data_IF_226154979573
#
_entry.id   IF_226154979573
#
_cell.length_a   1.000
_cell.length_b   1.000
_cell.length_c   1.000
_cell.angle_alpha   90.00
_cell.angle_beta   90.00
_cell.angle_gamma   90.00
#
_symmetry.space_group_name_H-M   'P 1'
#
loop_
_entity.id
_entity.type
_entity.pdbx_description
1 polymer ?
#
# COMPACT_ATOMS: atom_id res chain seq x y z
N UNK A 1 -7.76 -19.51 13.63
CA UNK A 1 -8.52 -19.00 13.25
C UNK A 1 -8.26 -17.96 11.83
N UNK A 2 -9.21 -18.52 10.73
CA UNK A 2 -8.78 -18.03 9.70
C UNK A 2 -9.90 -16.35 9.44
N UNK A 3 -9.57 -15.29 9.46
CA UNK A 3 -10.19 -13.82 9.25
C UNK A 3 -10.46 -13.71 7.89
N UNK A 4 -11.51 -13.31 7.66
CA UNK A 4 -11.89 -12.93 6.35
C UNK A 4 -11.04 -11.70 6.02
N UNK A 5 -10.50 -11.70 4.37
CA UNK A 5 -9.74 -10.83 4.29
C UNK A 5 -9.75 -10.39 2.63
N UNK A 6 -9.97 -8.95 2.40
CA UNK A 6 -10.34 -8.64 1.15
C UNK A 6 -9.17 -8.15 0.47
N UNK A 7 -8.63 -8.75 -0.58
CA UNK A 7 -7.00 -8.37 -1.34
C UNK A 7 -7.78 -7.38 -3.08
N UNK A 8 -7.50 -6.33 -2.85
CA UNK A 8 -7.44 -5.69 -4.40
C UNK A 8 -6.67 -6.92 -5.68
N UNK A 9 -6.89 -7.39 -6.31
CA UNK A 9 -5.77 -8.03 -7.22
C UNK A 9 -5.60 -6.65 -8.55
N UNK A 10 -6.85 -6.40 -8.94
CA UNK A 10 -6.34 -5.09 -10.12
C UNK A 10 -7.80 -4.05 -9.83
N UNK A 11 -7.30 -2.78 -10.44
CA UNK A 11 -7.61 -1.87 -10.63
C UNK A 11 -7.55 -1.11 -11.54
N UNK A 12 -8.74 -1.19 -12.40
CA UNK A 12 -8.68 0.15 -13.49
C UNK A 12 -9.76 1.07 -13.50
N UNK A 13 -10.12 2.33 -14.21
CA UNK A 13 -10.92 3.49 -13.97
C UNK A 13 -12.29 2.48 -14.13
N UNK A 14 -12.79 2.58 -13.41
CA UNK A 14 -14.47 1.72 -13.61
C UNK A 14 -14.22 0.19 -13.64
N UNK A 15 -13.61 -0.16 -13.52
CA UNK A 15 -13.13 -1.60 -12.80
C UNK A 15 -12.31 -2.46 -11.90
N UNK A 16 -12.74 -2.64 -10.81
CA UNK A 16 -12.19 -3.20 -9.87
C UNK A 16 -12.26 -4.72 -9.65
N UNK A 17 -11.18 -5.95 -9.83
CA UNK A 17 -11.36 -6.83 -9.08
C UNK A 17 -10.55 -7.33 -7.76
N UNK A 18 -11.26 -7.74 -7.46
CA UNK A 18 -11.17 -8.06 -5.75
C UNK A 18 -11.34 -9.56 -5.36
N UNK A 19 -10.00 -9.80 -4.60
CA UNK A 19 -10.16 -11.45 -4.05
C UNK A 19 -10.45 -11.50 -2.42
N UNK A 20 -11.36 -12.54 -2.29
CA UNK A 20 -12.06 -12.93 -0.53
C UNK A 20 -10.89 -13.84 -0.29
N UNK A 21 -10.34 -13.64 0.62
CA UNK A 21 -10.03 -15.29 1.49
C UNK A 21 -11.03 -15.75 1.81
N UNK A 22 -12.04 -15.56 2.07
CA UNK A 22 -13.23 -16.82 2.34
C UNK A 22 -14.56 -16.28 1.72
N UNK A 23 -15.15 -17.67 0.83
CA UNK A 23 -16.09 -16.78 0.07
C UNK A 23 -17.46 -16.45 0.78
N UNK A 24 -18.30 -15.69 0.24
CA UNK A 24 -19.61 -15.07 0.82
C UNK A 24 -20.85 -16.28 1.07
N UNK A 25 -21.13 -16.35 2.62
CA UNK A 25 -22.14 -17.48 2.65
C UNK A 25 -23.45 -17.25 1.87
N UNK A 26 -23.90 -16.24 1.16
CA UNK A 26 -24.90 -16.00 0.37
C UNK A 26 -24.76 -15.19 -0.84
N UNK A 27 -24.03 -15.43 -2.12
CA UNK A 27 -23.49 -14.95 -2.92
C UNK A 27 -24.67 -13.83 -3.59
N UNK A 28 -25.47 -14.56 -4.27
CA UNK A 28 -26.73 -13.37 -4.35
C UNK A 28 -27.03 -12.33 -3.52
N UNK A 29 -26.98 -12.49 -2.51
CA UNK A 29 -27.13 -11.41 -1.70
C UNK A 29 -26.34 -10.26 -1.39
N UNK A 30 -24.93 -10.89 -1.69
CA UNK A 30 -23.50 -9.96 -1.20
C UNK A 30 -23.79 -8.85 -2.69
N UNK A 31 -24.06 -9.57 -4.12
CA UNK A 31 -24.17 -9.04 -5.13
C UNK A 31 -25.13 -7.93 -5.27
N UNK A 32 -27.00 -8.48 -4.67
CA UNK A 32 -27.86 -7.58 -4.53
C UNK A 32 -27.50 -6.07 -3.62
N UNK A 33 -26.73 -6.62 -2.68
CA UNK A 33 -26.26 -5.35 -1.53
C UNK A 33 -25.58 -4.50 -2.12
N UNK A 34 -24.20 -5.18 -2.64
CA UNK A 34 -23.58 -4.36 -3.50
C UNK A 34 -23.85 -3.22 -4.85
N UNK A 35 -24.45 -3.88 -5.44
CA UNK A 35 -25.64 -3.78 -6.62
C UNK A 35 -26.42 -2.63 -6.74
N UNK A 36 -26.98 -2.31 -5.71
CA UNK A 36 -28.16 -1.15 -5.01
C UNK A 36 -27.61 -0.02 -4.79
N UNK A 37 -26.41 0.64 -4.51
CA UNK A 37 -25.82 1.80 -5.08
C UNK A 37 -25.48 2.23 -6.27
N UNK A 38 -25.96 3.73 -6.25
CA UNK A 38 -25.61 4.51 -7.13
C UNK A 38 -23.90 4.66 -7.72
N UNK A 39 -23.76 4.73 -9.49
CA UNK A 39 -22.57 4.75 -9.80
C UNK A 39 -21.84 2.96 -9.86
N UNK A 40 -22.33 1.63 -9.55
CA UNK A 40 -22.25 0.36 -9.58
C UNK A 40 -23.14 -0.01 -10.42
N UNK A 41 -22.48 -0.22 -11.78
CA UNK A 41 -23.37 -0.82 -13.26
C UNK A 41 -23.36 -2.64 -12.74
N UNK A 42 -22.11 -3.25 -12.71
CA UNK A 42 -22.26 -4.92 -12.43
C UNK A 42 -21.17 -5.03 -11.09
N UNK A 43 -22.04 -6.24 -10.42
CA UNK A 43 -21.34 -6.99 -9.72
C UNK A 43 -20.97 -8.13 -10.28
N UNK A 44 -20.05 -9.30 -10.23
CA UNK A 44 -20.25 -11.06 -10.71
C UNK A 44 -19.05 -11.44 -9.86
N UNK A 45 -19.31 -12.51 -8.71
CA UNK A 45 -18.42 -13.36 -8.08
C UNK A 45 -18.03 -14.39 -8.49
N UNK A 46 -17.21 -14.89 -8.80
CA UNK A 46 -16.60 -16.75 -9.24
C UNK A 46 -16.17 -17.05 -8.08
N UNK A 47 -16.86 -17.81 -7.71
CA UNK A 47 -16.42 -18.99 -6.63
C UNK A 47 -15.11 -19.71 -7.08
N UNK A 48 -14.83 -19.62 -8.34
CA UNK A 48 -13.30 -20.67 -8.57
C UNK A 48 -12.25 -19.65 -8.28
N UNK A 49 -12.17 -18.55 -8.43
CA UNK A 49 -10.91 -17.73 -8.11
C UNK A 49 -11.05 -16.84 -6.67
N UNK A 50 -12.46 -17.03 -6.02
CA UNK A 50 -13.01 -16.35 -5.02
C UNK A 50 -12.46 -15.00 -5.27
N UNK A 51 -13.39 -14.40 -6.31
CA UNK A 51 -13.10 -13.21 -6.31
C UNK A 51 -13.74 -12.31 -6.87
N UNK A 52 -14.52 -11.06 -6.49
CA UNK A 52 -15.08 -10.21 -7.25
C UNK A 52 -15.09 -9.45 -8.06
N UNK A 53 -15.83 -9.24 -9.07
CA UNK A 53 -15.37 -8.53 -10.04
C UNK A 53 -16.61 -7.23 -10.28
N UNK A 54 -16.14 -5.92 -10.63
CA UNK A 54 -17.51 -4.72 -10.41
C UNK A 54 -16.76 -3.90 -11.21
N UNK A 55 -18.06 -3.39 -12.21
CA UNK A 55 -17.68 -2.38 -12.88
C UNK A 55 -18.70 -1.33 -12.16
N UNK A 56 -17.82 0.11 -12.39
CA UNK A 56 -18.49 1.14 -11.30
C UNK A 56 -18.14 2.43 -12.61
N UNK A 57 -18.53 3.34 -12.61
CA UNK A 57 -18.48 5.02 -12.82
C UNK A 57 -17.26 5.67 -11.69
N UNK A 58 -16.32 5.82 -11.82
CA UNK A 58 -15.43 6.24 -10.88
C UNK A 58 -15.88 7.72 -10.90
N UNK A 59 -16.92 8.56 -11.40
CA UNK A 59 -17.22 9.96 -10.90
C UNK A 59 -18.40 10.09 -9.87
N UNK A 60 -19.01 8.99 -10.11
CA UNK A 60 -20.27 8.90 -8.85
C UNK A 60 -19.46 8.02 -7.71
N UNK A 61 -18.87 6.95 -7.78
CA UNK A 61 -18.71 6.07 -6.20
C UNK A 61 -16.66 5.90 -6.58
N UNK A 62 -16.18 5.87 -5.11
CA UNK A 62 -15.10 5.79 -4.83
C UNK A 62 -14.77 4.48 -4.62
N UNK A 63 -13.79 4.12 -5.37
CA UNK A 63 -13.10 2.10 -4.94
C UNK A 63 -13.50 2.28 -3.12
N UNK A 64 -12.78 3.37 -2.74
CA UNK A 64 -12.48 3.02 -0.76
C UNK A 64 -14.42 2.78 -0.55
N UNK A 65 -14.97 3.49 -0.92
CA UNK A 65 -16.81 3.57 -0.47
C UNK A 65 -17.03 1.70 -1.12
N UNK A 66 -16.58 1.48 -2.32
CA UNK A 66 -17.02 0.11 -2.68
C UNK A 66 -16.25 -1.17 -1.88
N UNK A 67 -15.05 -0.56 -1.20
CA UNK A 67 -14.32 -1.72 -0.19
C UNK A 67 -14.94 -1.95 0.92
N UNK A 68 -15.44 0.01 1.66
CA UNK A 68 -16.09 -0.27 2.88
C UNK A 68 -17.30 -1.26 2.79
N UNK A 69 -18.19 -0.91 1.82
CA UNK A 69 -19.63 -2.05 1.49
C UNK A 69 -19.25 -2.90 1.53
N UNK A 70 -18.12 -3.94 0.43
CA UNK A 70 -18.35 -4.71 1.04
C UNK A 70 -17.00 -5.87 2.31
N UNK A 71 -16.75 -5.06 3.04
CA UNK A 71 -16.05 -5.18 4.14
C UNK A 71 -17.36 -5.63 5.15
N UNK A 72 -18.45 -4.43 5.29
CA UNK A 72 -19.64 -4.18 5.84
C UNK A 72 -20.48 -5.56 5.90
N UNK A 73 -20.22 -6.23 4.50
CA UNK A 73 -21.44 -7.12 3.95
C UNK A 73 -20.81 -8.45 4.60
N UNK A 74 -19.30 -8.43 4.46
CA UNK A 74 -18.90 -9.64 4.72
C UNK A 74 -18.35 -10.01 6.46
N UNK A 75 -18.41 -8.67 7.35
CA UNK A 75 -18.41 -8.64 8.46
C UNK A 75 -19.93 -8.99 9.00
N UNK A 76 -20.97 -8.62 8.56
CA UNK A 76 -21.98 -8.71 8.79
C UNK A 76 -22.27 -10.19 9.56
N UNK A 77 -22.25 -11.05 7.47
CA UNK A 77 -22.13 -12.35 7.40
C UNK A 77 -21.80 -13.41 8.09
N UNK A 78 -20.39 -12.50 8.49
CA UNK A 78 -19.21 -13.55 9.65
C UNK A 78 -19.36 -13.41 10.67
N UNK A 79 -20.73 -12.81 11.51
CA UNK A 79 -20.88 -12.42 12.73
C UNK A 79 -19.84 -11.58 13.48
N UNK A 80 -19.97 -10.17 12.77
CA UNK A 80 -19.73 -9.12 13.04
C UNK A 80 -18.20 -9.30 13.60
N UNK A 81 -17.60 -10.11 12.66
CA UNK A 81 -15.89 -10.32 12.83
C UNK A 81 -15.40 -9.27 11.61
N UNK A 82 -14.16 -8.96 12.63
CA UNK A 82 -13.03 -8.09 11.99
C UNK A 82 -12.81 -8.74 10.71
N UNK A 83 -13.27 -7.59 9.35
CA UNK A 83 -12.55 -7.78 8.20
C UNK A 83 -11.04 -7.50 7.82
N UNK A 84 -10.11 -8.08 7.16
CA UNK A 84 -9.02 -7.04 7.07
C UNK A 84 -9.23 -6.85 5.08
N UNK A 85 -8.50 -5.85 4.88
CA UNK A 85 -8.43 -5.38 3.68
C UNK A 85 -7.06 -4.85 3.32
N UNK A 86 -6.25 -5.65 2.82
CA UNK A 86 -4.64 -6.13 2.02
C UNK A 86 -4.78 -5.19 0.70
N UNK A 87 -4.54 -4.13 0.79
CA UNK A 87 -3.63 -3.64 -0.94
C UNK A 87 -2.98 -4.09 -1.21
N UNK A 88 -3.16 -4.98 -1.94
CA UNK A 88 -1.83 -6.05 -2.41
C UNK A 88 -1.45 -5.17 -4.10
N UNK A 89 -1.16 -3.56 -3.10
CA UNK A 89 0.09 -2.93 -4.21
C UNK A 89 1.09 -3.59 -4.05
N UNK A 90 1.76 -4.39 -4.88
CA UNK A 90 2.81 -5.26 -4.86
C UNK A 90 4.31 -4.32 -4.30
N UNK A 91 4.10 -3.70 -3.24
CA UNK A 91 5.68 -3.26 -2.15
C UNK A 91 6.84 -4.40 -2.57
N UNK A 92 7.74 -4.24 -2.74
CA UNK A 92 9.02 -4.61 -2.49
C UNK A 92 9.53 -4.26 -1.47
N UNK A 93 9.41 -4.71 0.18
CA UNK A 93 9.98 -4.80 0.84
C UNK A 93 11.51 -4.03 0.98
N UNK A 94 11.56 -3.10 1.73
CA UNK A 94 13.24 -2.42 1.55
C UNK A 94 13.76 -4.06 2.74
N UNK A 95 14.76 -4.31 2.24
CA UNK A 95 15.17 -5.40 2.82
C UNK A 95 16.53 -4.88 3.41
N UNK A 96 17.06 -6.17 4.06
CA UNK A 96 18.40 -5.70 4.94
C UNK A 96 19.61 -4.87 3.77
N UNK A 97 19.40 -5.39 2.96
CA UNK A 97 20.82 -4.96 1.95
C UNK A 97 20.22 -3.85 1.50
N UNK A 98 19.66 -3.55 1.44
CA UNK A 98 19.01 -2.03 0.65
C UNK A 98 19.48 -0.97 1.78
N UNK A 99 19.14 -1.58 2.97
CA UNK A 99 19.45 -0.49 3.70
C UNK A 99 21.06 -0.39 4.11
N UNK A 100 21.56 -1.85 3.74
CA UNK A 100 23.30 -1.77 4.24
C UNK A 100 23.82 -1.07 3.16
N UNK A 101 23.00 -0.88 1.79
CA UNK A 101 23.76 -0.30 0.72
C UNK A 101 24.06 1.23 0.81
N UNK A 102 22.77 1.86 1.76
CA UNK A 102 22.73 2.97 2.23
C UNK A 102 23.45 3.82 3.45
N UNK A 103 23.42 2.71 4.31
CA UNK A 103 24.85 3.05 4.80
C UNK A 103 26.14 2.72 4.38
N UNK A 104 26.73 1.86 3.37
CA UNK A 104 28.07 2.03 2.94
C UNK A 104 28.09 3.23 2.23
N UNK A 105 26.93 3.83 1.57
CA UNK A 105 26.78 5.01 0.70
C UNK A 105 27.38 5.95 1.65
N UNK A 106 26.85 6.37 2.60
CA UNK A 106 27.01 7.60 3.81
C UNK A 106 28.37 7.31 3.85
N UNK A 107 28.94 6.38 4.34
CA UNK A 107 30.13 5.89 5.06
C UNK A 107 31.43 6.59 3.68
N UNK A 108 31.20 6.08 2.68
CA UNK A 108 32.26 6.26 1.80
C UNK A 108 31.64 7.94 1.21
N UNK A 109 30.73 8.45 1.21
CA UNK A 109 30.94 9.75 0.96
C UNK A 109 31.40 10.46 2.41
N UNK A 110 31.17 10.22 3.57
CA UNK A 110 31.83 11.01 5.17
C UNK A 110 33.38 10.49 4.88
N UNK A 111 33.73 9.35 4.04
CA UNK A 111 35.13 8.84 4.08
C UNK A 111 36.12 9.88 2.96
N UNK A 112 35.47 10.26 1.94
CA UNK A 112 35.44 11.17 1.07
C UNK A 112 35.89 12.68 1.58
N UNK A 113 34.92 13.26 2.36
CA UNK A 113 34.87 14.31 2.69
C UNK A 113 36.07 14.86 3.73
N UNK A 114 36.89 13.62 4.49
CA UNK A 114 37.81 13.70 5.12
C UNK A 114 37.37 13.80 6.79
N UNK A 115 35.57 13.47 6.91
CA UNK A 115 35.08 13.90 8.13
C UNK A 115 35.40 12.18 8.93
N UNK A 116 35.86 11.17 8.28
CA UNK A 116 36.58 10.49 9.00
C UNK A 116 37.84 10.12 9.07
N UNK A 117 38.58 10.28 9.75
CA UNK A 117 39.98 9.26 10.30
C UNK A 117 40.84 8.58 9.19
N UNK A 118 39.67 8.00 8.69
CA UNK A 118 40.27 6.80 7.82
C UNK A 118 40.31 6.84 6.40
N UNK A 119 41.67 8.19 6.11
CA UNK A 119 41.68 8.52 4.65
C UNK A 119 42.04 6.96 3.97
N UNK A 120 43.19 6.24 3.91
CA UNK A 120 43.95 5.20 3.82
C UNK A 120 42.89 3.75 3.34
N UNK A 121 41.78 3.69 4.16
CA UNK A 121 40.10 2.90 3.66
C UNK A 121 39.27 3.46 2.60
N UNK A 122 39.46 5.16 2.11
CA UNK A 122 38.42 5.57 1.49
C UNK A 122 38.11 4.58 0.25
N UNK A 123 38.92 4.44 -0.51
CA UNK A 123 38.84 3.73 -1.82
C UNK A 123 38.25 1.95 -1.76
N UNK A 124 38.56 1.67 -0.32
CA UNK A 124 37.77 0.11 0.17
C UNK A 124 36.39 0.51 0.29
N UNK A 125 35.70 1.71 1.04
CA UNK A 125 34.77 2.20 1.26
C UNK A 125 34.12 2.47 0.12
N UNK A 126 34.51 2.89 -0.79
CA UNK A 126 33.72 3.53 -2.22
C UNK A 126 33.75 2.26 -2.92
N UNK A 127 34.72 1.35 -3.10
CA UNK A 127 34.40 -0.22 -3.57
C UNK A 127 32.99 -0.64 -2.91
N UNK A 128 33.30 -1.04 -1.28
CA UNK A 128 32.42 -1.66 -0.69
C UNK A 128 30.27 -0.95 -1.36
N UNK A 129 31.11 0.55 -1.10
CA UNK A 129 29.38 0.70 -1.53
C UNK A 129 28.78 0.75 -3.52
N UNK A 130 29.76 0.69 -4.07
CA UNK A 130 29.68 0.05 -5.02
C UNK A 130 28.58 -1.44 -5.73
N UNK A 131 29.58 -2.39 -4.63
CA UNK A 131 29.11 -3.56 -4.67
C UNK A 131 27.86 -4.13 -4.25
N UNK A 132 27.93 -3.65 -2.56
CA UNK A 132 26.36 -3.64 -1.80
C UNK A 132 25.18 -3.05 -2.76
N UNK A 133 25.21 -1.62 -3.20
CA UNK A 133 24.75 -0.85 -4.38
C UNK A 133 24.31 -1.81 -5.25
N UNK A 134 25.08 -2.32 -5.96
CA UNK A 134 24.67 -3.31 -7.13
C UNK A 134 23.87 -4.86 -7.04
N UNK A 135 24.78 -5.34 -5.39
CA UNK A 135 23.57 -6.34 -4.57
C UNK A 135 22.38 -5.96 -4.42
N UNK A 136 22.08 -4.70 -3.84
CA UNK A 136 20.52 -4.42 -3.38
C UNK A 136 19.95 -3.66 -5.01
N UNK A 137 20.43 -3.37 -5.99
CA UNK A 137 19.29 -3.29 -6.99
C UNK A 137 19.06 -4.49 -7.75
N UNK A 138 19.78 -5.43 -7.76
CA UNK A 138 19.60 -6.63 -8.33
C UNK A 138 18.63 -7.18 -7.87
N UNK A 139 19.00 -7.81 -6.24
CA UNK A 139 17.92 -7.70 -5.17
C UNK A 139 16.56 -7.33 -5.58
N UNK A 140 16.39 -6.07 -5.16
CA UNK A 140 15.21 -5.27 -5.37
C UNK A 140 14.25 -5.99 -6.81
N UNK A 141 15.26 -5.66 -7.75
CA UNK A 141 14.34 -5.95 -9.35
C UNK A 141 14.23 -7.44 -9.59
N UNK A 142 14.94 -8.23 -8.85
CA UNK A 142 14.40 -9.64 -9.25
C UNK A 142 13.40 -9.72 -8.13
N UNK A 143 13.45 -9.37 -6.97
CA UNK A 143 12.27 -9.68 -6.26
C UNK A 143 10.68 -8.75 -7.17
N UNK A 144 11.41 -7.51 -7.30
CA UNK A 144 10.23 -7.05 -8.50
C UNK A 144 9.44 -7.65 -9.30
N UNK A 145 10.43 -8.24 -10.80
CA UNK A 145 9.61 -9.31 -11.39
C UNK A 145 9.49 -10.19 -11.20
N UNK A 146 9.45 -11.02 -10.22
CA UNK A 146 8.95 -12.02 -9.65
C UNK A 146 7.53 -11.39 -8.68
N UNK A 147 7.24 -10.28 -8.24
CA UNK A 147 6.30 -9.82 -7.60
C UNK A 147 5.27 -8.96 -8.53
N UNK A 148 5.97 -8.27 -9.58
CA UNK A 148 5.03 -7.36 -10.39
C UNK A 148 4.85 -7.69 -12.29
N UNK A 149 5.81 -9.04 -12.29
CA UNK A 149 6.05 -9.76 -14.11
C UNK A 149 6.17 -8.77 -15.03
N UNK A 150 6.71 -7.38 -15.02
CA UNK A 150 7.72 -7.03 -15.52
C UNK A 150 8.88 -6.14 -15.26
N UNK A 151 9.89 -6.26 -15.99
CA UNK A 151 11.43 -5.31 -15.28
C UNK A 151 11.28 -4.24 -15.05
N UNK A 152 11.41 -3.43 -14.38
CA UNK A 152 11.53 -1.88 -14.39
C UNK A 152 13.04 -1.24 -14.42
N UNK A 153 12.60 0.04 -15.09
CA UNK A 153 13.74 0.73 -15.63
C UNK A 153 14.99 0.94 -14.52
N UNK A 154 15.10 0.36 -13.58
CA UNK A 154 16.16 0.01 -12.67
C UNK A 154 17.52 -0.73 -13.22
N UNK A 155 16.73 -1.75 -14.23
CA UNK A 155 18.06 -2.57 -14.64
C UNK A 155 18.76 -1.57 -15.82
N UNK A 156 18.39 -0.70 -16.21
CA UNK A 156 19.16 0.26 -17.26
C UNK A 156 20.27 1.09 -15.96
N UNK A 157 19.85 1.38 -14.72
CA UNK A 157 21.12 1.80 -14.06
C UNK A 157 22.06 0.76 -13.41
N UNK A 158 21.40 -0.35 -13.02
CA UNK A 158 22.03 -1.31 -12.89
C UNK A 158 23.46 -1.64 -13.71
N UNK A 159 23.44 -1.80 -15.14
CA UNK A 159 24.12 -1.51 -15.88
C UNK A 159 25.13 -0.82 -15.98
N UNK A 160 24.59 0.69 -15.99
CA UNK A 160 25.09 2.19 -15.47
C UNK A 160 26.29 1.77 -14.49
N UNK A 161 26.24 0.98 -13.33
CA UNK A 161 26.91 1.13 -11.85
C UNK A 161 27.90 0.06 -12.62
N UNK A 162 27.33 -0.80 -13.74
CA UNK A 162 28.55 -2.06 -13.90
C UNK A 162 29.75 -1.99 -14.59
N UNK A 163 29.19 -0.95 -15.66
CA UNK A 163 30.28 0.05 -16.37
C UNK A 163 31.34 1.20 -15.57
N UNK A 164 30.53 1.33 -14.53
CA UNK A 164 31.05 2.69 -14.14
C UNK A 164 32.44 1.76 -12.66
N UNK A 165 31.97 0.64 -12.05
CA UNK A 165 32.88 -0.16 -11.43
C UNK A 165 33.85 -0.83 -12.31
N UNK A 166 33.92 -0.41 -13.39
CA UNK A 166 34.80 -1.18 -14.52
C UNK A 166 35.95 -0.08 -15.06
N UNK A 167 35.19 1.15 -14.93
CA UNK A 167 36.24 2.49 -14.65
C UNK A 167 36.88 3.01 -13.29
N UNK A 168 36.38 2.04 -12.29
CA UNK A 168 36.91 2.13 -10.75
C UNK A 168 36.57 4.02 -10.64
N UNK A 169 35.63 4.61 -10.48
CA UNK A 169 34.25 5.59 -10.45
C UNK A 169 32.80 4.66 -9.55
N UNK A 170 33.14 4.37 -8.52
CA UNK A 170 32.47 3.50 -7.33
C UNK A 170 31.11 5.28 -7.37
N UNK A 171 31.70 5.84 -6.45
CA UNK A 171 30.59 6.45 -5.03
C UNK A 171 30.22 7.05 -6.06
N UNK A 172 30.22 7.91 -7.27
CA UNK A 172 29.37 8.77 -7.71
C UNK A 172 28.32 7.87 -9.07
N UNK A 173 28.72 6.79 -9.30
CA UNK A 173 27.12 5.79 -9.99
C UNK A 173 26.49 5.30 -9.15
N UNK A 174 27.29 4.66 -7.90
CA UNK A 174 26.46 3.93 -6.76
C UNK A 174 25.26 5.01 -6.02
N UNK A 175 25.59 6.33 -6.10
CA UNK A 175 25.11 7.30 -5.72
C UNK A 175 23.67 7.28 -6.24
N UNK A 176 24.13 7.87 -7.84
CA UNK A 176 22.74 7.92 -8.91
C UNK A 176 22.04 6.55 -8.89
N UNK A 177 22.72 5.42 -9.10
CA UNK A 177 21.76 4.15 -9.33
C UNK A 177 21.16 3.97 -8.14
N UNK A 178 21.33 4.18 -6.46
CA UNK A 178 20.74 3.72 -5.33
C UNK A 178 19.27 4.69 -5.65
N UNK A 179 19.92 6.34 -5.73
CA UNK A 179 18.88 7.36 -5.60
C UNK A 179 17.69 6.90 -6.72
N UNK A 180 18.16 6.22 -8.35
CA UNK A 180 17.09 6.03 -9.24
C UNK A 180 16.28 5.11 -8.80
N UNK A 181 16.67 3.89 -8.29
CA UNK A 181 16.04 2.52 -7.68
C UNK A 181 15.02 2.97 -6.53
N UNK A 182 15.52 3.39 -5.24
CA UNK A 182 15.09 3.49 -4.10
C UNK A 182 14.39 5.01 -3.72
N UNK A 183 14.39 5.80 -4.47
CA UNK A 183 13.72 7.08 -4.52
C UNK A 183 11.99 7.07 -4.34
N UNK A 184 11.44 6.26 -4.68
CA UNK A 184 10.55 5.86 -4.92
C UNK A 184 9.96 4.94 -3.41
N UNK A 185 10.82 4.29 -2.66
CA UNK A 185 10.41 3.53 -1.50
C UNK A 185 10.86 4.65 -0.10
N UNK A 186 11.58 6.05 -0.71
CA UNK A 186 11.59 6.97 0.61
C UNK A 186 10.46 7.35 0.84
N UNK A 187 9.45 7.27 0.00
CA UNK A 187 7.78 8.04 0.87
C UNK A 187 6.68 6.89 0.60
N UNK A 188 7.15 5.93 0.39
CA UNK A 188 6.00 4.40 0.29
C UNK A 188 5.26 4.45 1.57
N UNK A 189 4.45 4.73 1.75
CA UNK A 189 3.16 3.96 2.64
C UNK A 189 3.61 2.94 3.21
N UNK A 190 3.18 3.34 4.93
CA UNK A 190 3.12 1.87 5.47
C UNK A 190 2.46 0.85 4.92
N UNK A 191 1.54 -0.41 4.85
CA UNK A 191 0.71 -0.57 4.79
C UNK A 191 -0.35 -0.59 5.53
N UNK A 192 -0.92 0.36 6.06
CA UNK A 192 -1.98 0.14 6.86
C UNK A 192 -3.02 -0.74 6.53
N UNK A 193 -2.80 -2.16 6.79
CA UNK A 193 -3.63 -3.04 7.43
C UNK A 193 -4.99 -3.09 7.59
N UNK A 194 -6.15 -2.60 6.69
CA UNK A 194 -7.30 -2.26 7.23
C UNK A 194 -8.03 -2.72 8.29
N UNK A 195 -8.85 -2.95 9.16
CA UNK A 195 -9.90 -3.63 9.88
C UNK A 195 -10.96 -2.89 9.50
N UNK A 196 -12.17 -3.36 8.74
CA UNK A 196 -13.59 -3.09 8.52
C UNK A 196 -13.92 -4.18 9.52
N UNK A 197 -14.78 -3.60 10.94
CA UNK A 197 -15.75 -4.42 11.48
C UNK A 197 -17.01 -3.42 11.63
N UNK A 198 -18.23 -4.22 11.40
CA UNK A 198 -19.70 -3.82 12.06
C UNK A 198 -19.64 -3.98 13.08
N UNK A 199 -20.32 -3.37 13.71
CA UNK A 199 -21.12 -3.40 14.74
C UNK A 199 -22.97 -3.32 14.95
N UNK A 200 -23.67 -4.16 15.56
CA UNK A 200 -25.07 -3.43 15.68
C UNK A 200 -25.84 -2.85 16.35
N UNK A 201 -25.98 -1.67 15.88
CA UNK A 201 -26.60 -1.15 17.02
C UNK A 201 -28.17 -0.87 16.93
N UNK A 202 -28.99 -0.33 18.23
CA UNK A 202 -30.50 -0.21 18.39
C UNK A 202 -30.74 1.46 18.64
N UNK A 203 -31.12 2.41 18.25
CA UNK A 203 -31.61 3.49 18.27
C UNK A 203 -33.14 3.57 18.98
N UNK A 204 -32.91 3.62 20.29
CA UNK A 204 -34.16 3.89 20.79
C UNK A 204 -35.10 4.71 20.39
N UNK A 205 -34.84 6.50 20.01
CA UNK A 205 -35.40 7.64 19.61
C UNK A 205 -36.00 7.34 18.11
N UNK A 206 -35.21 6.42 17.42
CA UNK A 206 -35.79 6.20 15.73
C UNK A 206 -36.49 5.01 15.71
N UNK A 207 -36.69 3.85 16.95
CA UNK A 207 -36.84 2.28 16.56
C UNK A 207 -36.57 1.98 15.59
N UNK A 208 -34.94 2.20 15.33
CA UNK A 208 -34.27 1.24 14.17
C UNK A 208 -32.98 0.96 14.61
N UNK A 209 -32.79 -0.07 13.94
CA UNK A 209 -31.79 -0.94 14.02
C UNK A 209 -30.41 -0.39 12.73
N UNK A 210 -29.25 -0.23 13.27
CA UNK A 210 -28.59 0.60 12.75
C UNK A 210 -26.86 -0.34 12.78
N UNK A 211 -26.13 0.04 11.78
CA UNK A 211 -24.88 -0.24 11.77
C UNK A 211 -23.94 0.77 11.53
N UNK A 212 -23.04 0.65 12.83
CA UNK A 212 -22.00 1.18 12.74
C UNK A 212 -20.42 0.21 12.49
N UNK A 213 -20.11 1.09 11.79
CA UNK A 213 -18.66 0.52 10.88
C UNK A 213 -17.27 0.95 11.55
N UNK A 214 -16.60 0.37 12.36
CA UNK A 214 -14.87 0.89 12.56
C UNK A 214 -14.35 0.65 11.56
N UNK A 215 -13.54 1.54 11.29
CA UNK A 215 -12.57 1.06 10.35
C UNK A 215 -11.33 2.00 11.20
N UNK A 216 -10.38 0.82 11.33
CA UNK A 216 -9.10 0.97 12.45
C UNK A 216 -7.93 0.74 11.17
N UNK A 217 -7.11 1.35 11.16
CA UNK A 217 -5.44 0.93 10.82
C UNK A 217 -4.58 0.60 11.69
N UNK A 218 -4.43 -1.07 11.08
CA UNK A 218 -3.46 -1.31 12.11
C UNK A 218 -1.72 -1.46 11.41
N UNK A 219 -1.19 -0.38 12.50
CA UNK A 219 0.38 -0.33 12.46
C UNK A 219 1.14 -1.45 12.18
N UNK A 220 1.88 -1.90 11.19
CA UNK A 220 2.71 -2.88 10.80
C UNK A 220 3.90 -2.41 11.68
N UNK A 221 4.06 -3.14 12.58
CA UNK A 221 5.21 -2.89 13.45
C UNK A 221 6.73 -3.22 12.48
N UNK A 222 6.68 -2.97 11.32
CA UNK A 222 7.69 -2.60 10.30
C UNK A 222 9.09 -2.13 10.92
N UNK A 223 10.22 -2.15 11.11
CA UNK A 223 11.33 -1.97 11.44
C UNK A 223 12.04 -0.58 10.73
N UNK A 224 12.01 0.32 11.84
CA UNK A 224 12.28 1.69 10.90
C UNK A 224 13.69 1.69 9.96
N UNK A 225 13.42 1.65 8.87
CA UNK A 225 14.31 1.19 7.71
C UNK A 225 14.77 2.64 7.87
N UNK A 226 16.35 2.10 7.49
CA UNK A 226 16.99 4.01 7.47
C UNK A 226 16.90 4.52 6.47
N UNK A 227 16.18 3.89 5.10
CA UNK A 227 16.20 4.69 3.79
C UNK A 227 14.77 5.40 4.24
N UNK A 228 13.66 5.07 4.90
CA UNK A 228 12.42 5.99 5.57
C UNK A 228 13.17 6.72 6.81
N UNK A 229 14.41 7.07 7.11
CA UNK A 229 14.28 8.10 8.33
C UNK A 229 15.45 9.04 7.54
N UNK A 230 16.07 8.44 6.13
CA UNK A 230 17.13 9.11 5.23
C UNK A 230 15.75 10.26 4.19
N UNK A 231 14.76 9.19 4.13
CA UNK A 231 13.50 10.07 3.45
C UNK A 231 12.88 10.99 4.06
N UNK A 232 12.82 11.02 5.40
CA UNK A 232 12.12 11.91 6.59
C UNK A 232 13.13 13.22 6.39
N UNK A 233 14.26 12.85 6.47
CA UNK A 233 15.64 14.10 6.38
C UNK A 233 15.59 14.85 5.32
N UNK A 234 15.35 13.75 4.01
CA UNK A 234 15.85 14.73 3.01
C UNK A 234 14.33 16.09 2.50
N UNK A 235 13.06 15.64 2.73
CA UNK A 235 12.46 15.99 3.16
C UNK A 235 11.70 17.54 3.91
N UNK A 236 12.58 17.19 4.96
CA UNK A 236 12.87 18.47 5.61
C UNK A 236 13.64 19.66 5.65
N UNK A 237 14.83 18.97 5.21
CA UNK A 237 15.93 19.76 4.75
C UNK A 237 16.32 19.93 3.19
N UNK A 238 15.91 19.20 2.40
CA UNK A 238 15.84 19.60 1.10
C UNK A 238 14.82 19.87 0.08
N UNK A 239 13.62 19.82 0.61
CA UNK A 239 12.50 19.81 0.29
C UNK A 239 11.56 19.26 -0.45
N UNK A 240 12.74 18.05 -0.44
CA UNK A 240 12.00 17.02 -1.60
C UNK A 240 10.49 16.02 -1.39
N UNK A 241 9.57 16.93 -2.21
CA UNK A 241 8.21 16.54 -2.63
C UNK A 241 8.11 15.21 -3.81
N UNK A 242 8.46 13.93 -2.70
CA UNK A 242 8.01 12.89 -3.49
C UNK A 242 7.05 13.09 -4.51
N UNK A 243 6.73 11.78 -5.15
CA UNK A 243 5.53 11.86 -6.15
C UNK A 243 4.51 12.00 -5.97
N UNK A 244 3.45 12.93 -6.33
CA UNK A 244 2.10 12.75 -6.06
C UNK A 244 1.42 11.75 -5.35
N UNK A 245 1.35 11.99 -4.04
CA UNK A 245 0.72 11.09 -3.33
C UNK A 245 -1.22 10.57 -3.76
N UNK A 246 -1.08 9.46 -3.98
CA UNK A 246 -2.32 8.97 -3.89
C UNK A 246 -2.46 8.40 -2.42
N UNK A 247 -3.47 9.84 -2.10
CA UNK A 247 -3.49 9.08 -0.16
C UNK A 247 -4.14 7.59 -0.14
N UNK A 248 -3.42 7.30 0.73
CA UNK A 248 -3.63 6.24 1.66
C UNK A 248 -4.90 5.65 1.66
N UNK A 249 -5.80 4.56 1.69
CA UNK A 249 -6.69 3.90 1.68
C UNK A 249 -7.45 4.44 2.84
N UNK A 250 -6.76 4.78 3.88
CA UNK A 250 -7.51 4.95 4.80
C UNK A 250 -7.67 6.75 4.65
N UNK A 251 -7.06 7.26 4.08
CA UNK A 251 -7.51 8.96 4.14
C UNK A 251 -8.06 8.79 2.71
N UNK A 252 -8.41 7.83 1.78
CA UNK A 252 -10.05 7.70 0.69
C UNK A 252 -11.06 7.47 2.17
N UNK A 253 -11.00 6.27 2.71
CA UNK A 253 -12.11 6.40 3.48
C UNK A 253 -12.01 7.57 4.30
N UNK A 254 -11.48 7.97 4.88
CA UNK A 254 -12.00 9.30 6.11
C UNK A 254 -12.80 10.44 4.81
N UNK A 255 -12.30 10.22 3.73
CA UNK A 255 -12.77 11.62 2.48
C UNK A 255 -14.03 11.25 2.11
N UNK A 256 -14.43 9.92 2.14
CA UNK A 256 -16.06 9.13 1.71
C UNK A 256 -16.69 9.53 3.05
N UNK A 257 -16.00 9.14 4.10
CA UNK A 257 -16.88 9.33 5.53
C UNK A 257 -17.66 10.85 4.99
N UNK A 258 -16.23 11.97 5.10
CA UNK A 258 -16.51 13.16 5.49
C UNK A 258 -17.68 13.73 4.34
N UNK A 259 -17.39 13.14 3.30
CA UNK A 259 -18.19 13.48 1.60
C UNK A 259 -20.10 13.23 2.25
N UNK A 260 -19.65 11.98 3.09
CA UNK A 260 -20.79 11.27 3.20
C UNK A 260 -21.62 11.96 4.92
N UNK A 261 -21.02 12.51 5.25
CA UNK A 261 -21.52 13.38 7.02
C UNK A 261 -21.41 12.19 7.89
N UNK A 262 -20.67 11.25 7.93
CA UNK A 262 -19.81 9.90 8.39
C UNK A 262 -21.20 9.18 8.68
N UNK A 263 -22.45 9.27 7.56
CA UNK A 263 -23.41 8.24 7.27
C UNK A 263 -23.53 7.84 5.71
N UNK A 264 -23.57 6.70 5.87
CA UNK A 264 -23.37 5.74 4.44
C UNK A 264 -24.81 5.40 4.38
N UNK A 265 -25.10 5.23 3.08
CA UNK A 265 -26.60 4.49 2.75
C UNK A 265 -26.21 2.99 2.69
N UNK A 266 -27.32 2.39 3.40
CA UNK A 266 -27.51 1.05 3.70
C UNK A 266 -27.60 -0.34 3.20
N UNK A 267 -26.80 -1.31 3.33
CA UNK A 267 -26.68 -2.31 2.88
C UNK A 267 -28.08 -3.14 2.11
N UNK A 268 -29.23 -2.89 2.77
CA UNK A 268 -30.62 -4.16 2.36
C UNK A 268 -31.54 -2.84 1.74
N UNK A 269 -31.17 -1.59 2.26
CA UNK A 269 -32.45 -0.33 1.70
C UNK A 269 -31.65 1.27 1.92
N UNK A 270 -31.91 1.85 0.67
CA UNK A 270 -31.55 3.11 0.98
C UNK A 270 -32.40 3.97 2.32
N UNK A 271 -33.10 3.10 2.78
CA UNK A 271 -33.92 3.63 3.92
C UNK A 271 -32.39 3.27 5.78
N UNK A 272 -31.82 2.21 5.31
CA UNK A 272 -30.62 1.87 6.44
C UNK A 272 -29.56 2.86 6.27
N UNK A 273 -29.21 3.05 7.18
CA UNK A 273 -27.58 4.27 7.71
C UNK A 273 -26.73 3.03 8.22
N UNK A 274 -25.26 3.30 7.62
CA UNK A 274 -24.25 2.86 8.39
C UNK A 274 -23.37 4.01 8.56
N UNK A 275 -23.10 3.94 9.71
CA UNK A 275 -22.46 5.12 10.21
C UNK A 275 -20.96 4.56 10.21
N UNK A 276 -20.43 5.52 9.70
CA UNK A 276 -18.60 5.31 9.83
C UNK A 276 -17.88 5.72 11.12
N UNK A 277 -17.45 4.50 11.84
CA UNK A 277 -16.45 5.34 13.06
C UNK A 277 -15.07 5.29 12.31
N UNK A 278 -14.24 6.01 12.51
CA UNK A 278 -13.02 6.32 11.98
C UNK A 278 -12.45 6.26 13.34
N UNK A 279 -11.48 5.45 13.75
CA UNK A 279 -10.94 5.53 14.85
C UNK A 279 -9.24 5.22 14.18
N UNK A 280 -8.95 6.49 14.86
CA UNK A 280 -7.82 6.49 14.49
C UNK A 280 -6.35 6.77 15.21
#
# INVERSE_FOLDING_TARGET
MSYPAINIIHQLPGRVRISLSMPPRRIDKLEKEVLGHAGIHCVKFSPITRSVLIYYNPIEIELSEIIIRIGTALSIEYNMCSVYVENKKKYVGVNVIDNYALGALIAAWLGRSGLLPFNNITNLLEWNAGVSTLAAVVNHGISEVKFSGSPDPEVVTAVYLLNSILKKEFLVSSTITWISTFVRHLTGEEFDRISIQAFQAYSQEENRTYYDVAVKSEENLYHKSIIKIFGNLMRKYVGFRGSMKEPSLLNQMKRVSNKHGDALEGLKSKNDIIFLRLEC
#
